data_IF_270088954532
#
_entry.id   IF_270088954532
#
_cell.length_a   1.000
_cell.length_b   1.000
_cell.length_c   1.000
_cell.angle_alpha   90.00
_cell.angle_beta   90.00
_cell.angle_gamma   90.00
#
_symmetry.space_group_name_H-M   'P 1'
#
loop_
_entity.id
_entity.type
_entity.pdbx_description
1 polymer ?
#
# COMPACT_ATOMS: atom_id res chain seq x y z
N UNK A 1 -3.07 -29.34 -19.41
CA UNK A 1 -4.19 -29.02 -18.23
C UNK A 1 -3.29 -28.92 -16.30
N UNK A 2 -2.35 -29.37 -16.46
CA UNK A 2 -1.89 -29.06 -14.83
C UNK A 2 -1.12 -28.16 -14.52
N UNK A 3 -0.77 -27.79 -16.02
CA UNK A 3 0.16 -26.30 -15.45
C UNK A 3 -0.48 -25.04 -15.59
N UNK A 4 -2.32 -25.42 -16.05
CA UNK A 4 -2.85 -24.00 -16.18
C UNK A 4 -3.57 -24.17 -14.97
N UNK A 5 -4.25 -25.32 -13.93
CA UNK A 5 -4.55 -25.44 -12.70
C UNK A 5 -3.39 -24.38 -11.66
N UNK A 6 -2.13 -25.29 -11.96
CA UNK A 6 -0.67 -24.70 -11.16
C UNK A 6 -0.75 -23.42 -11.31
N UNK A 7 -0.97 -22.42 -12.50
CA UNK A 7 -0.99 -20.71 -12.92
C UNK A 7 -2.07 -20.34 -12.04
N UNK A 8 -3.31 -20.72 -11.99
CA UNK A 8 -4.68 -20.21 -11.31
C UNK A 8 -3.82 -20.29 -9.92
N UNK A 9 -3.63 -21.42 -8.89
CA UNK A 9 -3.56 -21.78 -7.59
C UNK A 9 -2.37 -20.45 -7.41
N UNK A 10 -1.29 -20.03 -8.19
CA UNK A 10 -0.53 -19.30 -7.48
C UNK A 10 -0.93 -17.78 -7.53
N UNK A 11 -2.03 -17.32 -8.65
CA UNK A 11 -2.53 -15.81 -8.78
C UNK A 11 -3.47 -15.72 -7.65
N UNK A 12 -4.19 -17.15 -7.18
CA UNK A 12 -4.83 -16.59 -6.06
C UNK A 12 -4.46 -16.68 -4.70
N UNK A 13 -3.36 -17.48 -4.50
CA UNK A 13 -2.32 -16.83 -3.36
C UNK A 13 -1.82 -15.54 -3.44
N UNK A 14 -1.00 -15.42 -4.77
CA UNK A 14 -0.94 -14.32 -4.32
C UNK A 14 -1.68 -12.98 -4.26
N UNK A 15 -3.17 -13.15 -4.73
CA UNK A 15 -4.00 -12.24 -4.69
C UNK A 15 -4.64 -12.17 -3.11
N UNK A 16 -4.72 -13.12 -2.43
CA UNK A 16 -4.79 -13.43 -1.07
C UNK A 16 -3.77 -12.71 -0.37
N UNK A 17 -2.33 -12.75 -0.33
CA UNK A 17 -1.35 -11.97 0.34
C UNK A 17 -1.85 -10.58 0.24
N UNK A 18 -1.72 -10.43 -1.27
CA UNK A 18 -1.82 -8.81 -2.04
C UNK A 18 -3.07 -8.38 -1.14
N UNK A 19 -4.29 -8.88 -0.66
CA UNK A 19 -5.39 -8.08 -0.53
C UNK A 19 -5.61 -8.35 1.02
N UNK A 20 -4.86 -8.97 2.15
CA UNK A 20 -4.67 -9.66 3.38
C UNK A 20 -3.33 -9.14 4.18
N UNK A 21 -2.66 -9.55 3.30
CA UNK A 21 -1.03 -9.77 4.50
C UNK A 21 -0.31 -8.61 3.97
N UNK A 22 -0.64 -8.25 3.27
CA UNK A 22 0.31 -7.30 2.09
C UNK A 22 -0.06 -5.59 2.76
N UNK A 23 -1.50 -5.41 3.03
CA UNK A 23 -1.80 -4.19 3.24
C UNK A 23 -1.63 -3.89 4.80
N UNK A 24 -1.77 -5.33 5.82
CA UNK A 24 -1.41 -4.91 6.82
C UNK A 24 -0.17 -4.94 7.74
N UNK A 25 0.90 -5.44 6.93
CA UNK A 25 2.28 -5.10 7.34
C UNK A 25 2.64 -3.73 6.86
N UNK A 26 2.37 -3.50 5.32
CA UNK A 26 2.82 -2.35 5.36
C UNK A 26 1.96 -0.86 5.55
N UNK A 27 0.79 -1.32 5.90
CA UNK A 27 0.27 -0.02 7.35
C UNK A 27 0.80 0.05 8.30
N UNK A 28 1.24 -1.10 8.61
CA UNK A 28 2.32 -1.18 10.07
C UNK A 28 3.27 -0.74 10.03
N UNK A 29 3.99 -0.55 9.16
CA UNK A 29 5.35 -0.27 8.86
C UNK A 29 5.14 1.69 8.81
N UNK A 30 4.26 1.49 7.43
CA UNK A 30 4.23 3.14 7.16
C UNK A 30 3.78 3.93 8.03
N UNK A 31 2.33 3.09 8.29
CA UNK A 31 1.51 4.61 9.90
C UNK A 31 1.94 4.55 10.65
N UNK A 32 1.63 3.70 11.72
CA UNK A 32 2.23 3.46 12.77
C UNK A 32 3.57 2.89 12.91
N UNK A 33 4.39 2.31 12.13
CA UNK A 33 5.83 3.07 12.28
C UNK A 33 6.13 4.45 12.05
N UNK A 34 6.61 4.43 11.23
CA UNK A 34 7.01 5.98 10.51
C UNK A 34 6.53 7.20 10.77
N UNK A 35 4.94 7.32 9.94
CA UNK A 35 4.50 8.30 10.13
C UNK A 35 3.79 8.71 11.11
N UNK A 36 3.98 7.65 12.02
CA UNK A 36 3.66 8.04 13.91
C UNK A 36 4.62 8.71 14.75
N UNK A 37 5.83 7.80 13.99
CA UNK A 37 7.40 8.22 14.53
C UNK A 37 7.56 9.71 14.28
N UNK A 38 7.05 10.51 13.32
CA UNK A 38 7.52 11.47 12.61
C UNK A 38 6.58 12.59 13.86
N UNK A 39 5.42 12.04 13.66
CA UNK A 39 4.35 12.57 14.27
C UNK A 39 4.90 12.52 15.90
N UNK A 40 4.98 11.75 16.24
CA UNK A 40 5.57 11.73 17.75
C UNK A 40 6.42 12.66 18.51
N UNK A 41 7.93 12.76 16.91
CA UNK A 41 9.13 13.61 17.33
C UNK A 41 8.48 15.56 16.92
N UNK A 42 7.33 15.48 16.43
CA UNK A 42 6.82 17.09 16.36
C UNK A 42 6.63 17.81 14.95
N UNK A 43 6.90 16.58 14.18
CA UNK A 43 6.91 16.70 12.66
C UNK A 43 5.18 17.65 12.43
N UNK A 44 4.95 18.28 11.99
CA UNK A 44 3.98 18.61 10.84
C UNK A 44 3.44 17.28 10.31
N UNK A 45 2.15 17.50 10.61
CA UNK A 45 0.69 16.76 9.84
C UNK A 45 1.34 16.54 8.57
N UNK A 46 0.77 17.50 7.34
CA UNK A 46 1.38 17.57 5.83
C UNK A 46 2.85 16.66 5.93
N UNK A 47 3.78 16.99 6.75
CA UNK A 47 5.28 17.03 6.07
C UNK A 47 5.11 15.02 6.91
N UNK A 48 4.82 14.88 8.19
CA UNK A 48 4.58 13.27 7.89
C UNK A 48 3.41 12.46 6.77
N UNK A 49 3.09 13.02 6.27
CA UNK A 49 1.97 12.38 5.73
C UNK A 49 3.15 12.24 3.89
N UNK A 50 3.16 13.62 3.64
CA UNK A 50 4.51 13.86 2.45
C UNK A 50 5.27 12.91 2.16
N UNK A 51 6.30 12.73 3.15
CA UNK A 51 7.45 11.64 3.89
C UNK A 51 7.19 10.04 3.76
N UNK A 52 5.99 10.28 4.23
CA UNK A 52 5.70 8.99 4.35
C UNK A 52 5.49 7.89 3.16
N UNK A 53 4.47 8.75 2.20
CA UNK A 53 3.81 8.53 1.32
C UNK A 53 5.28 8.23 0.13
N UNK A 54 5.94 9.50 0.01
CA UNK A 54 7.22 9.92 -1.12
C UNK A 54 8.32 8.25 -0.70
N UNK A 55 8.18 8.23 0.84
CA UNK A 55 9.08 6.64 0.91
C UNK A 55 8.60 5.08 0.10
N UNK A 56 7.24 5.81 0.65
CA UNK A 56 5.77 4.05 0.26
C UNK A 56 6.58 4.34 -0.99
N UNK A 57 5.76 5.00 -2.30
CA UNK A 57 6.05 5.30 -3.67
C UNK A 57 7.50 4.23 -3.85
N UNK A 58 8.46 5.37 -3.42
CA UNK A 58 9.86 4.62 -3.93
C UNK A 58 10.50 3.83 -3.48
N UNK A 59 9.79 3.05 -2.81
CA UNK A 59 10.25 1.61 -1.96
C UNK A 59 9.33 0.55 -2.93
N UNK A 60 8.25 0.58 -3.29
CA UNK A 60 7.46 0.50 -4.52
C UNK A 60 8.41 0.16 -5.93
N UNK A 61 9.38 1.15 -6.19
CA UNK A 61 9.51 1.86 -7.31
C UNK A 61 11.08 1.39 -7.67
N UNK A 62 11.42 0.76 -6.00
CA UNK A 62 12.58 -0.30 -5.89
C UNK A 62 12.59 -1.72 -6.06
N UNK A 63 11.72 -2.16 -5.83
CA UNK A 63 11.00 -3.41 -5.41
C UNK A 63 10.55 -3.89 -6.75
N UNK A 64 9.76 -3.47 -7.61
CA UNK A 64 9.21 -3.16 -8.51
C UNK A 64 9.29 -2.14 -9.54
N UNK A 65 10.37 -2.32 -10.23
CA UNK A 65 10.56 -1.29 -11.14
C UNK A 65 9.91 -0.60 -12.56
N UNK A 66 9.47 0.20 -12.53
CA UNK A 66 8.23 0.63 -13.63
C UNK A 66 7.50 2.27 -13.51
N UNK A 67 7.00 2.46 -14.39
CA UNK A 67 6.29 3.84 -14.57
C UNK A 67 4.90 4.05 -13.49
N UNK A 68 4.57 2.68 -13.60
CA UNK A 68 3.11 2.34 -12.46
C UNK A 68 3.36 2.51 -11.28
N UNK A 69 4.81 2.36 -10.64
CA UNK A 69 5.40 2.20 -9.26
C UNK A 69 4.90 3.23 -8.23
N UNK A 70 5.72 4.31 -9.07
CA UNK A 70 4.97 5.88 -8.69
C UNK A 70 3.65 5.91 -8.27
N UNK A 71 2.92 5.44 -9.24
CA UNK A 71 1.52 6.11 -8.88
C UNK A 71 0.90 5.21 -7.58
N UNK A 72 1.27 4.83 -6.66
CA UNK A 72 1.14 4.43 -5.51
C UNK A 72 1.46 5.07 -4.58
N UNK A 73 1.99 6.82 -5.06
CA UNK A 73 2.28 7.85 -3.96
C UNK A 73 0.94 7.93 -3.79
N UNK A 74 -0.34 8.39 -4.80
CA UNK A 74 -1.59 9.25 -4.93
C UNK A 74 -2.19 7.60 -3.37
N UNK A 75 -2.60 6.94 -3.65
CA UNK A 75 -3.21 6.07 -2.39
C UNK A 75 -2.46 6.23 -1.46
N UNK A 76 -1.14 6.28 -1.27
CA UNK A 76 -0.63 6.10 0.23
C UNK A 76 -0.31 7.53 0.62
N UNK A 77 -0.84 9.15 -0.01
CA UNK A 77 -1.21 10.54 0.80
C UNK A 77 -2.45 10.17 1.32
N UNK A 78 -3.37 9.34 0.63
CA UNK A 78 -4.79 9.59 0.60
C UNK A 78 -4.81 8.67 2.41
N UNK A 79 -4.19 7.27 2.83
CA UNK A 79 -4.25 6.29 3.39
C UNK A 79 -3.10 7.45 4.67
N UNK A 80 -2.04 8.10 4.44
CA UNK A 80 -1.99 9.08 5.20
C UNK A 80 -2.81 10.29 5.83
N UNK A 81 -3.26 10.84 5.06
CA UNK A 81 -4.31 11.54 5.58
C UNK A 81 -5.16 10.97 6.22
N UNK A 82 -5.86 9.90 6.12
CA UNK A 82 -6.81 9.00 6.37
C UNK A 82 -5.90 8.50 7.74
N UNK A 83 -4.76 8.50 8.47
CA UNK A 83 -4.17 7.61 9.60
C UNK A 83 -4.50 9.32 10.13
N UNK A 84 -3.91 10.27 9.62
CA UNK A 84 -3.69 11.71 10.90
C UNK A 84 -4.70 12.23 11.21
N UNK A 85 -6.21 11.88 10.72
CA UNK A 85 -7.78 12.05 11.34
C UNK A 85 -7.74 11.46 12.53
N UNK A 86 -7.54 10.19 12.56
CA UNK A 86 -7.98 9.22 13.47
C UNK A 86 -6.80 7.78 14.25
N UNK A 87 -5.84 7.85 14.01
CA UNK A 87 -4.95 7.55 14.17
C UNK A 87 -5.01 6.02 14.53
N UNK A 88 -5.68 5.47 13.22
CA UNK A 88 -6.14 4.12 13.15
C UNK A 88 -5.90 3.14 12.21
N UNK A 89 -5.52 2.04 12.35
CA UNK A 89 -4.93 1.36 11.22
C UNK A 89 -5.83 0.67 10.25
N UNK A 90 -6.55 0.07 11.00
CA UNK A 90 -8.03 -0.49 10.28
C UNK A 90 -8.53 0.24 9.30
N UNK A 91 -9.07 1.60 9.42
CA UNK A 91 -9.37 2.28 7.94
C UNK A 91 -8.33 2.28 6.79
N UNK A 92 -7.24 2.56 7.47
CA UNK A 92 -6.15 2.52 6.33
C UNK A 92 -5.54 0.78 5.53
N UNK A 93 -5.98 0.34 6.14
CA UNK A 93 -5.73 -1.76 6.10
C UNK A 93 -6.55 -1.64 4.66
N UNK A 94 -8.04 -1.35 5.68
CA UNK A 94 -9.21 -1.67 4.11
C UNK A 94 -9.14 -0.93 3.39
N UNK A 95 -8.77 0.37 3.37
CA UNK A 95 -8.64 1.00 1.71
C UNK A 95 -7.84 0.67 1.45
N UNK A 96 -6.39 0.62 1.83
CA UNK A 96 -5.18 -0.54 0.62
C UNK A 96 -5.23 -1.44 0.33
N UNK A 97 -6.26 -2.57 0.83
CA UNK A 97 -7.28 -3.63 0.67
C UNK A 97 -7.94 -3.30 -0.27
N UNK A 98 -8.57 -2.20 -0.60
CA UNK A 98 -9.48 -1.88 -1.64
C UNK A 98 -8.82 -1.26 -2.86
N UNK A 99 -7.77 -0.66 -2.81
CA UNK A 99 -6.68 -0.21 -3.72
C UNK A 99 -6.01 -1.13 -4.35
N UNK A 100 -5.48 -2.29 -3.64
CA UNK A 100 -4.89 -3.46 -4.32
C UNK A 100 -6.00 -4.68 -4.96
N UNK A 101 -7.30 -4.40 -4.87
CA UNK A 101 -8.33 -5.16 -5.34
C UNK A 101 -8.65 -4.61 -7.21
N UNK A 102 -8.92 -3.35 -6.75
CA UNK A 102 -8.74 -1.86 -7.98
C UNK A 102 -7.71 -1.89 -9.13
N UNK A 103 -6.42 -2.28 -8.14
CA UNK A 103 -5.29 -2.64 -9.29
C UNK A 103 -4.91 -4.14 -9.72
N UNK A 104 -5.37 -5.08 -9.17
CA UNK A 104 -5.16 -6.50 -9.82
C UNK A 104 -6.83 -6.67 -10.56
N UNK A 105 -7.30 -6.37 -10.56
CA UNK A 105 -9.15 -6.88 -11.20
C UNK A 105 -9.09 -5.53 -11.94
N UNK A 106 -8.99 -4.47 -11.91
CA UNK A 106 -9.10 -3.37 -13.26
C UNK A 106 -7.95 -2.82 -13.53
N UNK A 107 -6.88 -2.30 -13.08
CA UNK A 107 -5.82 -1.56 -14.23
C UNK A 107 -4.91 -2.09 -14.37
N UNK A 108 -4.61 -3.59 -13.83
CA UNK A 108 -3.61 -4.16 -14.08
C UNK A 108 -3.79 -5.02 -15.98
N UNK A 109 -4.68 -5.43 -15.98
CA UNK A 109 -4.96 -5.90 -17.45
C UNK A 109 -5.03 -4.62 -18.60
N UNK A 110 -4.52 -3.77 -17.81
CA UNK A 110 -4.82 -2.35 -18.66
C UNK A 110 -3.73 -1.95 -19.41
N UNK A 111 -2.35 -2.34 -18.93
CA UNK A 111 -0.95 -1.68 -18.78
C UNK A 111 0.13 -2.80 -18.76
#
# INVERSE_FOLDING_TARGET
>A
MWIVEGAEMVDAVAAGFALGVAPVLEETVFRAGLQESLLRRGAPGAVSVLLTAGLFAAAHALLRPGPWAWATAAPALLLGAVYLRGRRLWPCIALHALFNALWWGLLSPLV
#
